data_IF_435883998700
#
_entry.id   IF_435883998700
#
_cell.length_a   1.000
_cell.length_b   1.000
_cell.length_c   1.000
_cell.angle_alpha   90.00
_cell.angle_beta   90.00
_cell.angle_gamma   90.00
#
_symmetry.space_group_name_H-M   'P 1'
#
loop_
_entity.id
_entity.type
_entity.pdbx_description
1 polymer ?
#
# COMPACT_ATOMS: atom_id res chain seq x y z
N UNK A 1 -6.12 -5.89 5.36
CA UNK A 1 -7.07 -4.87 5.67
C UNK A 1 -8.13 -4.79 4.38
N UNK A 2 -8.98 -5.00 4.39
CA UNK A 2 -10.04 -5.09 3.16
C UNK A 2 -11.42 -5.55 3.78
N UNK A 3 -12.38 -5.28 3.28
CA UNK A 3 -13.85 -5.69 2.88
C UNK A 3 -14.64 -6.50 1.85
N UNK A 4 -15.87 -6.41 1.60
CA UNK A 4 -16.36 -6.57 0.12
C UNK A 4 -16.97 -5.54 -0.60
N UNK A 5 -16.63 -4.14 0.15
CA UNK A 5 -16.59 -3.11 -0.87
C UNK A 5 -15.57 -2.59 -1.18
N UNK A 6 -14.13 -3.46 -1.05
CA UNK A 6 -13.18 -2.38 -1.45
C UNK A 6 -12.57 -2.38 -3.03
N UNK A 7 -12.28 -1.55 -3.52
CA UNK A 7 -12.25 -1.49 -5.16
C UNK A 7 -10.74 -0.96 -5.26
N UNK A 8 -10.02 -0.71 -4.96
CA UNK A 8 -8.23 -0.77 -5.36
C UNK A 8 -7.48 -1.13 -3.95
N UNK A 9 -6.49 -2.01 -4.37
CA UNK A 9 -5.58 -2.89 -3.18
C UNK A 9 -4.34 -1.86 -3.41
N UNK A 10 -4.15 -1.07 -2.59
CA UNK A 10 -2.24 -0.68 -2.23
C UNK A 10 -1.42 -1.97 -1.75
N UNK A 11 -0.47 -1.83 -2.48
CA UNK A 11 0.85 -3.11 -1.60
C UNK A 11 1.43 -2.49 -0.84
N UNK A 12 2.55 -2.78 0.10
CA UNK A 12 3.82 -2.79 0.20
C UNK A 12 4.36 -3.88 -0.28
N UNK A 13 5.76 -3.75 0.58
CA UNK A 13 6.95 -5.49 0.44
C UNK A 13 6.14 -6.03 1.43
N UNK A 14 6.78 -4.93 2.61
CA UNK A 14 6.72 -5.98 3.94
C UNK A 14 6.37 -4.75 4.97
N UNK A 15 5.92 -4.92 6.21
CA UNK A 15 5.68 -4.65 7.40
C UNK A 15 7.26 -3.61 7.73
N UNK A 16 7.35 -2.11 7.66
CA UNK A 16 8.56 -1.74 8.31
C UNK A 16 8.65 -2.49 9.86
N UNK A 17 9.77 -1.98 10.88
CA UNK A 17 10.08 -2.08 11.88
C UNK A 17 9.07 -1.43 12.71
N UNK A 18 8.27 -0.46 12.65
CA UNK A 18 7.48 0.42 13.10
C UNK A 18 6.37 -0.17 12.83
N UNK A 19 6.04 -0.29 11.68
CA UNK A 19 4.66 -1.10 11.52
C UNK A 19 4.53 -2.82 12.08
N UNK A 20 5.40 -2.65 12.16
CA UNK A 20 4.86 -4.47 13.08
C UNK A 20 5.17 -3.95 14.42
N UNK A 21 5.66 -3.08 14.87
CA UNK A 21 5.75 -2.62 16.32
C UNK A 21 4.16 -2.23 16.77
N UNK A 22 3.37 -1.22 15.54
CA UNK A 22 2.29 -0.72 15.84
C UNK A 22 1.01 -1.87 15.45
N UNK A 23 1.38 -2.27 14.30
CA UNK A 23 0.29 -3.74 14.04
C UNK A 23 -0.48 -2.86 12.92
N UNK A 24 0.19 -1.88 12.26
CA UNK A 24 -0.50 -1.24 11.07
C UNK A 24 0.36 -1.06 10.05
N UNK A 25 0.03 -0.30 8.60
CA UNK A 25 0.30 -0.27 7.46
C UNK A 25 1.31 1.12 8.21
N UNK A 26 2.59 1.45 7.26
CA UNK A 26 3.07 3.14 7.11
C UNK A 26 3.18 3.66 8.43
N UNK A 27 3.66 2.84 9.23
CA UNK A 27 3.63 3.59 10.72
C UNK A 27 4.88 4.16 11.47
N UNK A 28 5.90 4.22 10.03
CA UNK A 28 6.88 5.14 10.38
C UNK A 28 6.86 6.50 10.40
N UNK A 29 6.99 7.13 11.75
CA UNK A 29 6.82 8.57 11.76
C UNK A 29 7.40 9.36 11.01
N UNK A 30 8.09 9.54 9.64
CA UNK A 30 8.08 10.34 8.82
C UNK A 30 8.08 9.82 6.75
N UNK A 31 7.19 8.54 7.47
CA UNK A 31 6.40 7.58 6.24
C UNK A 31 5.44 8.65 5.98
N UNK A 32 5.07 9.18 4.03
CA UNK A 32 4.31 10.30 3.77
C UNK A 32 3.12 9.24 3.22
N UNK A 33 3.12 7.95 3.53
CA UNK A 33 1.57 7.84 2.99
C UNK A 33 0.22 8.22 3.37
N UNK A 34 0.02 7.78 4.87
CA UNK A 34 -0.88 8.65 5.61
C UNK A 34 -1.41 10.09 4.61
N UNK A 35 -0.30 11.04 5.00
CA UNK A 35 -0.59 11.89 4.54
C UNK A 35 -1.02 12.61 3.20
N UNK A 36 -0.37 11.43 2.20
CA UNK A 36 -0.89 11.12 0.79
C UNK A 36 -1.84 11.02 0.38
N UNK A 37 -2.42 9.83 1.05
CA UNK A 37 -3.70 9.26 1.22
C UNK A 37 -4.94 9.60 1.46
N UNK A 38 -5.00 10.69 2.51
CA UNK A 38 -5.62 11.25 3.10
C UNK A 38 -5.80 12.75 2.26
N UNK A 39 -4.99 13.29 1.56
CA UNK A 39 -5.00 14.69 0.99
C UNK A 39 -5.19 14.03 -0.77
N UNK A 40 -5.29 13.04 -1.34
CA UNK A 40 -5.82 12.53 -2.50
C UNK A 40 -7.51 11.93 -2.38
N UNK A 41 -7.83 12.12 -1.24
CA UNK A 41 -9.37 11.48 -1.00
C UNK A 41 -9.86 12.60 -0.53
N UNK A 42 -9.41 13.86 -0.09
CA UNK A 42 -10.11 14.69 0.31
C UNK A 42 -10.44 15.01 1.29
N UNK A 43 -9.71 14.12 2.27
CA UNK A 43 -10.30 13.71 4.26
C UNK A 43 -9.00 14.87 4.55
N UNK A 44 -9.45 14.84 6.13
CA UNK A 44 -7.77 15.57 6.79
C UNK A 44 -7.35 14.19 7.20
N UNK A 45 -6.03 14.02 7.35
CA UNK A 45 -5.32 13.03 8.02
C UNK A 45 -5.99 12.89 9.72
N UNK A 46 -6.74 11.15 9.63
CA UNK A 46 -6.72 10.38 11.31
C UNK A 46 -5.49 10.33 11.88
N UNK A 47 -5.78 11.02 13.21
CA UNK A 47 -5.08 10.94 14.55
C UNK A 47 -4.51 9.38 14.95
N UNK A 48 -5.25 8.58 15.05
CA UNK A 48 -5.12 7.40 14.95
C UNK A 48 -5.59 6.25 14.06
N UNK A 49 -5.46 4.96 14.59
CA UNK A 49 -5.35 4.27 13.97
C UNK A 49 -6.71 3.49 13.44
N UNK A 50 -7.69 3.41 14.34
CA UNK A 50 -9.28 3.56 13.94
C UNK A 50 -9.89 4.42 12.48
N UNK A 51 -9.24 5.59 13.32
CA UNK A 51 -9.88 6.44 12.23
C UNK A 51 -8.75 6.35 10.81
N UNK A 52 -8.04 5.83 10.95
CA UNK A 52 -7.13 5.95 9.40
C UNK A 52 -7.99 4.51 8.53
N UNK A 53 -7.72 3.30 9.46
CA UNK A 53 -8.96 2.06 9.01
C UNK A 53 -10.39 2.56 8.46
N UNK A 54 -11.05 3.10 9.19
CA UNK A 54 -11.87 3.76 8.69
C UNK A 54 -12.03 4.89 7.36
N UNK A 55 -11.18 5.41 7.24
CA UNK A 55 -10.57 6.24 5.97
C UNK A 55 -10.84 5.31 5.09
N UNK A 56 -9.68 4.26 5.02
CA UNK A 56 -9.88 3.67 3.92
C UNK A 56 -11.11 2.32 3.39
N UNK A 57 -11.73 1.99 4.42
CA UNK A 57 -12.49 0.87 4.08
C UNK A 57 -13.92 1.83 3.83
N UNK A 58 -13.97 3.13 4.36
CA UNK A 58 -15.22 3.99 3.34
C UNK A 58 -14.82 4.36 2.24
N UNK A 59 -13.45 4.95 1.79
CA UNK A 59 -13.26 4.99 0.39
C UNK A 59 -13.30 3.87 -0.66
N UNK A 60 -13.16 2.46 0.13
CA UNK A 60 -13.13 1.66 -0.97
C UNK A 60 -11.71 1.28 -1.06
N UNK A 61 -10.61 1.62 -0.25
CA UNK A 61 -9.29 1.39 -0.40
C UNK A 61 -8.60 0.46 0.50
N UNK A 62 -8.19 -0.98 -0.48
CA UNK A 62 -7.70 -2.21 0.86
C UNK A 62 -6.41 -1.92 0.82
N UNK A 63 -5.84 -2.49 1.73
CA UNK A 63 -4.48 -2.22 1.83
C UNK A 63 -4.01 -3.41 2.51
N UNK A 64 -2.62 -3.76 1.93
CA UNK A 64 -2.00 -4.97 2.62
C UNK A 64 -0.45 -4.98 1.89
N UNK A 65 0.22 -6.36 2.60
CA UNK A 65 1.66 -5.92 1.84
C UNK A 65 1.93 -7.47 1.20
N UNK A 66 2.70 -7.62 0.37
CA UNK A 66 2.52 -8.89 -1.04
C UNK A 66 3.33 -10.15 0.24
N UNK A 67 4.35 -9.44 0.91
CA UNK A 67 5.03 -10.17 1.67
C UNK A 67 4.51 -10.54 3.24
N UNK A 68 4.19 -11.78 3.55
CA UNK A 68 3.89 -11.96 5.22
C UNK A 68 4.59 -12.24 6.38
N UNK A 69 6.04 -12.89 6.02
CA UNK A 69 7.12 -13.43 6.26
C UNK A 69 8.32 -13.10 5.27
N UNK A 70 9.56 -13.00 6.18
CA UNK A 70 10.84 -13.03 5.19
C UNK A 70 11.65 -12.69 6.62
N UNK A 71 13.18 -13.45 5.77
CA UNK A 71 14.50 -12.89 6.66
C UNK A 71 14.68 -11.62 6.33
N UNK A 72 15.10 -11.19 7.42
CA UNK A 72 15.99 -9.35 6.85
C UNK A 72 17.14 -9.18 8.03
N UNK A 73 18.41 -8.71 7.11
CA UNK A 73 19.35 -8.29 8.20
C UNK A 73 19.56 -7.09 7.77
N UNK A 74 18.88 -6.37 9.16
CA UNK A 74 18.44 -4.51 8.72
C UNK A 74 17.00 -4.32 8.25
N UNK A 75 17.03 -2.82 7.49
CA UNK A 75 15.76 -2.40 7.20
C UNK A 75 15.49 -2.16 5.89
N UNK A 76 16.41 -2.95 5.11
CA UNK A 76 16.71 -2.49 3.97
C UNK A 76 15.73 -3.35 3.26
N UNK A 77 15.33 -3.42 2.13
CA UNK A 77 14.52 -4.35 1.16
C UNK A 77 15.24 -5.29 0.88
N UNK A 78 16.86 -4.54 0.42
CA UNK A 78 17.53 -5.21 -0.40
C UNK A 78 18.19 -6.77 0.14
N UNK A 79 17.81 -6.71 1.91
CA UNK A 79 18.33 -8.08 2.37
C UNK A 79 16.96 -9.02 2.91
N UNK A 80 16.10 -9.11 2.19
CA UNK A 80 14.90 -9.66 1.73
C UNK A 80 15.53 -11.03 1.60
N UNK A 81 15.22 -12.17 2.31
CA UNK A 81 15.51 -13.54 1.68
C UNK A 81 14.51 -14.44 2.52
N UNK A 82 14.31 -15.19 2.31
CA UNK A 82 13.24 -16.47 2.36
C UNK A 82 11.82 -16.04 2.64
N UNK A 83 11.13 -15.54 1.75
CA UNK A 83 10.37 -14.51 0.98
C UNK A 83 8.94 -15.47 1.15
N UNK A 84 7.82 -15.05 2.20
CA UNK A 84 7.00 -15.81 1.89
C UNK A 84 5.49 -14.56 1.48
N UNK A 85 4.66 -14.91 0.58
CA UNK A 85 3.95 -13.93 0.00
C UNK A 85 2.20 -14.54 0.86
N UNK A 86 1.55 -13.06 1.01
CA UNK A 86 0.85 -13.41 1.66
C UNK A 86 -0.64 -13.94 0.68
N UNK A 87 -1.76 -14.60 1.24
CA UNK A 87 -2.32 -14.61 -0.12
C UNK A 87 -3.69 -13.96 -0.64
N UNK A 88 -2.32 -13.11 -1.20
CA UNK A 88 -3.49 -11.91 -2.05
C UNK A 88 -4.89 -12.44 -2.88
N UNK A 89 -4.81 -13.83 -3.51
CA UNK A 89 -6.06 -13.67 -4.02
C UNK A 89 -7.35 -13.66 -3.30
N UNK A 90 -7.06 -13.87 -2.24
CA UNK A 90 -8.63 -13.98 -1.16
C UNK A 90 -9.15 -12.46 -1.20
N UNK A 91 -7.94 -11.25 -1.36
CA UNK A 91 -8.96 -10.12 -1.75
C UNK A 91 -9.82 -10.10 -2.89
N UNK A 92 -9.21 -10.74 -4.12
CA UNK A 92 -9.70 -10.57 -5.41
C UNK A 92 -11.19 -11.67 -5.31
N UNK A 93 -10.88 -12.45 -4.48
CA UNK A 93 -12.19 -13.34 -4.24
C UNK A 93 -13.16 -12.23 -3.28
N UNK A 94 -12.85 -11.98 -2.47
CA UNK A 94 -13.85 -10.91 -1.63
C UNK A 94 -14.39 -9.58 -1.62
N UNK A 95 -13.59 -8.88 -2.75
CA UNK A 95 -13.86 -7.58 -3.60
C UNK A 95 -14.10 -7.67 -5.06
N UNK A 96 -14.57 -6.68 -5.70
CA UNK A 96 -14.35 -6.82 -7.05
C UNK A 96 -13.70 -5.39 -7.00
N UNK A 97 -11.90 -5.89 -7.36
CA UNK A 97 -10.79 -4.84 -7.50
C UNK A 97 -10.64 -4.65 -8.71
N UNK A 98 -10.78 -3.26 -9.25
CA UNK A 98 -10.81 -2.64 -9.97
C UNK A 98 -9.32 -1.92 -10.69
N UNK A 99 -8.66 -2.17 -9.58
CA UNK A 99 -7.11 -1.24 -9.56
C UNK A 99 -6.23 -1.66 -8.73
N UNK A 100 -5.08 -2.02 -8.89
CA UNK A 100 -3.53 -2.39 -7.67
C UNK A 100 -2.95 -1.48 -8.27
N UNK A 101 -2.37 -0.93 -6.76
CA UNK A 101 -1.23 0.00 -6.95
C UNK A 101 0.30 -0.89 -5.45
N UNK A 102 1.17 -0.68 -6.44
CA UNK A 102 2.42 -0.84 -5.44
C UNK A 102 3.16 0.02 -5.19
N UNK A 103 3.74 0.32 -3.77
CA UNK A 103 4.29 1.17 -2.87
C UNK A 103 5.81 1.29 -3.37
N UNK A 104 6.57 1.81 -4.41
CA UNK A 104 8.06 1.34 -4.56
C UNK A 104 8.25 0.22 -5.38
N UNK A 105 9.47 0.15 -6.03
CA UNK A 105 9.86 -1.04 -6.76
C UNK A 105 9.97 -2.28 -6.59
N UNK A 106 10.28 -2.44 -5.10
CA UNK A 106 10.40 -3.54 -4.66
C UNK A 106 9.13 -4.26 -4.36
N UNK A 107 8.48 -3.60 -3.95
CA UNK A 107 7.27 -4.38 -3.82
C UNK A 107 6.61 -4.80 -5.40
N UNK A 108 6.71 -3.82 -6.74
CA UNK A 108 6.00 -4.03 -8.08
C UNK A 108 6.74 -5.16 -8.03
N UNK A 109 8.16 -5.55 -7.72
CA UNK A 109 8.88 -6.63 -8.60
C UNK A 109 8.56 -7.86 -8.13
N UNK A 110 8.26 -7.88 -6.38
CA UNK A 110 7.69 -8.83 -5.34
C UNK A 110 6.13 -9.43 -6.32
N UNK A 111 5.56 -8.37 -6.38
CA UNK A 111 4.10 -8.40 -6.49
C UNK A 111 4.01 -9.11 -8.26
N UNK A 112 4.75 -9.21 -9.07
CA UNK A 112 5.05 -9.37 -10.58
C UNK A 112 5.90 -11.10 -10.05
N UNK A 113 6.50 -11.43 -9.48
CA UNK A 113 7.13 -12.73 -9.18
C UNK A 113 6.29 -13.19 -8.85
N UNK A 114 5.14 -13.20 -7.47
CA UNK A 114 5.06 -14.03 -6.88
C UNK A 114 3.43 -13.83 -7.07
N UNK A 115 2.77 -13.06 -8.04
CA UNK A 115 1.37 -13.17 -8.54
C UNK A 115 1.16 -12.56 -9.89
N UNK A 116 1.86 -13.35 -11.00
CA UNK A 116 2.35 -13.07 -12.74
C UNK A 116 0.49 -13.25 -12.96
N UNK A 117 -0.41 -13.94 -12.41
CA UNK A 117 -1.74 -14.19 -12.76
C UNK A 117 -2.29 -13.11 -12.08
N UNK A 118 -2.11 -12.43 -11.41
CA UNK A 118 -3.32 -11.39 -10.67
C UNK A 118 -3.27 -10.04 -12.37
N UNK A 119 -4.38 -9.10 -11.92
CA UNK A 119 -4.23 -8.14 -12.62
C UNK A 119 -2.84 -7.40 -12.26
N UNK A 120 -2.67 -6.81 -13.42
CA UNK A 120 -1.13 -5.93 -13.45
C UNK A 120 -0.74 -4.35 -12.48
N UNK A 121 -0.39 -4.25 -11.64
CA UNK A 121 -0.41 -3.08 -10.35
C UNK A 121 0.51 -1.87 -11.22
N UNK A 122 0.27 -0.86 -10.88
CA UNK A 122 0.69 0.24 -11.43
C UNK A 122 1.39 0.44 -9.96
N UNK A 123 3.14 1.03 -10.51
CA UNK A 123 3.69 1.24 -9.45
C UNK A 123 4.22 2.90 -8.86
N UNK A 124 3.75 3.15 -7.97
CA UNK A 124 3.54 4.31 -7.30
C UNK A 124 4.85 4.48 -6.78
N UNK A 125 5.29 5.88 -6.65
CA UNK A 125 6.80 6.17 -5.91
C UNK A 125 6.44 5.90 -4.12
N UNK A 126 7.79 5.01 -3.39
CA UNK A 126 7.77 4.85 -2.64
C UNK A 126 7.33 5.80 -1.22
N UNK A 127 7.14 5.82 -0.35
CA UNK A 127 6.88 7.07 0.96
C UNK A 127 7.43 7.05 2.06
N UNK A 128 8.50 5.96 1.74
CA UNK A 128 9.54 5.78 2.52
C UNK A 128 10.45 6.67 3.02
N UNK A 129 11.00 7.47 4.14
CA UNK A 129 11.66 8.66 4.38
C UNK A 129 12.63 8.39 3.72
N UNK A 130 13.44 7.28 3.05
CA UNK A 130 14.66 6.58 2.53
C UNK A 130 14.45 7.69 1.14
N UNK A 131 13.34 7.47 0.61
CA UNK A 131 12.94 7.79 -1.34
C UNK A 131 12.78 9.57 -0.59
N UNK A 132 14.26 9.93 -1.16
CA UNK A 132 14.15 11.71 -0.65
C UNK A 132 13.98 12.41 -1.80
N UNK A 133 14.28 11.77 -2.84
CA UNK A 133 14.56 12.26 -4.28
C UNK A 133 13.58 12.70 -4.83
N UNK A 134 11.96 12.56 -4.33
CA UNK A 134 11.14 13.04 -4.84
C UNK A 134 10.37 13.86 -4.26
N UNK A 135 9.79 15.32 -4.84
CA UNK A 135 8.93 16.15 -4.27
C UNK A 135 8.02 15.44 -3.92
N UNK A 136 7.30 16.50 -2.98
CA UNK A 136 5.81 16.27 -2.59
C UNK A 136 4.91 16.47 -3.16
N UNK A 137 4.62 17.32 -4.10
CA UNK A 137 3.86 17.63 -5.36
C UNK A 137 3.69 16.67 -6.22
N UNK A 138 5.31 16.47 -6.96
CA UNK A 138 5.15 15.27 -7.72
C UNK A 138 4.70 13.43 -7.24
N UNK A 139 4.32 13.30 -5.72
CA UNK A 139 4.40 12.17 -5.13
C UNK A 139 2.46 12.16 -4.81
N UNK A 140 2.48 13.38 -4.48
CA UNK A 140 0.83 14.09 -4.65
C UNK A 140 -0.03 13.48 -5.93
N UNK A 141 0.52 13.99 -7.12
CA UNK A 141 0.43 13.93 -8.14
C UNK A 141 0.27 12.22 -9.00
N UNK A 142 1.21 11.33 -8.61
CA UNK A 142 1.18 9.71 -8.90
C UNK A 142 0.42 9.10 -7.62
N UNK A 143 0.23 9.80 -6.66
CA UNK A 143 -0.57 9.15 -5.71
C UNK A 143 -2.67 9.49 -5.59
N UNK A 144 -2.49 10.76 -6.64
CA UNK A 144 -3.88 11.13 -7.34
C UNK A 144 -4.21 9.80 -8.56
N UNK A 145 -4.00 9.40 -8.75
CA UNK A 145 -4.13 8.02 -9.57
C UNK A 145 -4.85 7.16 -8.97
N UNK A 146 -4.52 6.74 -7.70
CA UNK A 146 -5.37 6.03 -6.81
C UNK A 146 -7.44 6.42 -6.57
N UNK A 147 -7.13 7.98 -6.35
CA UNK A 147 -8.30 8.50 -6.12
C UNK A 147 -8.99 8.70 -7.74
N UNK A 148 -8.58 8.91 -8.59
CA UNK A 148 -9.20 8.69 -10.30
C UNK A 148 -9.37 7.12 -10.85
N UNK A 149 -9.37 5.68 -9.94
CA UNK A 149 -9.21 4.60 -9.73
C UNK A 149 -10.82 4.48 -9.35
N UNK A 150 -10.49 4.82 -7.72
CA UNK A 150 -12.09 4.92 -7.27
C UNK A 150 -13.19 5.63 -7.62
N UNK A 151 -12.84 6.67 -8.61
CA UNK A 151 -14.17 7.69 -9.24
C UNK A 151 -14.46 6.88 -10.40
N UNK A 152 -13.57 5.89 -11.35
CA UNK A 152 -14.01 5.51 -12.46
C UNK A 152 -14.83 4.14 -12.19
N UNK A 153 -15.38 4.04 -10.81
CA UNK A 153 -16.20 2.38 -10.49
C UNK A 153 -17.39 3.34 -10.11
N UNK A 154 -17.64 4.69 -9.75
CA UNK A 154 -19.21 4.76 -9.46
C UNK A 154 -20.53 5.42 -10.47
#
# INVERSE_FOLDING_TARGET
MYDGNSKVLVLGSMPSPRSRERGFYYMHPQNRFWRMLAEVLGEELPADIPGRRDMCISHGVALWDVLAECTISGASDSSITDPVPNPLEDVFRAADICAVFTTGKKAQALYERFFPELPPAVCLPSTSPANRTISEERMLAEYRRIATALESRT
#
